data_IF_307316857747
#
_entry.id   IF_307316857747
#
_cell.length_a   1.000
_cell.length_b   1.000
_cell.length_c   1.000
_cell.angle_alpha   90.00
_cell.angle_beta   90.00
_cell.angle_gamma   90.00
#
_symmetry.space_group_name_H-M   'P 1'
#
loop_
_entity.id
_entity.type
_entity.pdbx_description
1 polymer ?
#
# COMPACT_ATOMS: atom_id res chain seq x y z
N UNK A 1 2.55 -10.23 -9.23
CA UNK A 1 1.83 -8.57 -9.47
C UNK A 1 0.20 -9.04 -8.65
N UNK A 2 0.19 -8.44 -8.13
CA UNK A 2 -1.13 -7.85 -7.33
C UNK A 2 -1.22 -6.73 -6.79
N UNK A 3 -2.59 -6.17 -7.64
CA UNK A 3 -3.15 -5.23 -7.56
C UNK A 3 -4.35 -4.76 -6.66
N UNK A 4 -4.58 -3.77 -5.47
CA UNK A 4 -5.31 -3.69 -4.45
C UNK A 4 -6.11 -2.32 -4.68
N UNK A 5 -7.17 -2.00 -5.28
CA UNK A 5 -7.74 -0.52 -5.28
C UNK A 5 -8.18 -0.41 -3.83
N UNK A 6 -7.90 1.11 -3.24
CA UNK A 6 -8.94 1.19 -1.87
C UNK A 6 -9.95 1.87 -2.38
N UNK A 7 -10.58 2.19 -3.39
CA UNK A 7 -11.75 2.63 -3.95
C UNK A 7 -12.95 1.37 -4.67
N UNK A 8 -14.14 2.04 -4.58
CA UNK A 8 -15.09 0.72 -5.49
C UNK A 8 -15.02 1.02 -7.09
N UNK A 9 -14.66 2.40 -7.12
CA UNK A 9 -14.72 3.16 -8.73
C UNK A 9 -13.05 3.28 -8.87
N UNK A 10 -12.99 1.74 -9.86
CA UNK A 10 -11.79 1.44 -9.99
C UNK A 10 -11.02 2.93 -11.37
N UNK A 11 -9.71 3.45 -11.37
CA UNK A 11 -9.47 4.44 -11.77
C UNK A 11 -9.36 5.98 -11.60
N UNK A 12 -9.79 6.59 -10.06
CA UNK A 12 -9.60 7.59 -9.23
C UNK A 12 -9.26 7.80 -7.87
N UNK A 13 -8.54 6.33 -7.73
CA UNK A 13 -7.97 5.95 -6.72
C UNK A 13 -6.60 5.70 -6.31
N UNK A 14 -6.08 5.75 -5.28
CA UNK A 14 -4.24 5.22 -5.10
C UNK A 14 -4.55 3.79 -5.41
N UNK A 15 -4.00 2.84 -5.77
CA UNK A 15 -3.95 1.70 -5.79
C UNK A 15 -2.34 1.30 -5.25
N UNK A 16 -2.45 -0.09 -4.69
CA UNK A 16 -1.17 -0.73 -3.42
C UNK A 16 -1.09 -1.50 -4.94
N UNK A 17 0.38 -1.85 -5.65
CA UNK A 17 0.43 -2.49 -6.15
C UNK A 17 1.72 -3.40 -5.28
N UNK A 18 1.51 -4.86 -5.43
CA UNK A 18 2.66 -5.82 -4.87
C UNK A 18 3.15 -6.38 -5.89
N UNK A 19 4.61 -5.96 -6.09
CA UNK A 19 5.56 -6.96 -7.17
C UNK A 19 6.45 -7.82 -6.06
N UNK A 20 7.59 -8.40 -6.71
CA UNK A 20 8.32 -9.73 -6.17
C UNK A 20 8.82 -9.07 -4.62
N UNK A 21 9.19 -7.52 -5.21
CA UNK A 21 10.22 -7.30 -4.38
C UNK A 21 10.26 -5.87 -3.52
N UNK A 22 8.87 -5.43 -4.23
CA UNK A 22 8.44 -4.00 -3.21
C UNK A 22 7.23 -3.77 -3.62
N UNK A 23 6.57 -3.22 -2.90
CA UNK A 23 5.09 -2.38 -2.84
C UNK A 23 5.06 -1.07 -3.37
N UNK A 24 4.22 -0.62 -4.26
CA UNK A 24 4.27 0.29 -4.94
C UNK A 24 2.60 1.18 -4.27
N UNK A 25 2.42 2.51 -3.91
CA UNK A 25 1.10 2.66 -3.18
C UNK A 25 1.26 4.20 -4.01
N UNK A 26 -0.03 4.40 -4.70
CA UNK A 26 -0.41 5.94 -5.43
C UNK A 26 -1.22 5.74 -6.40
N UNK A 27 -1.80 6.53 -6.98
CA UNK A 27 -2.51 7.29 -7.90
C UNK A 27 -1.35 8.03 -8.99
N UNK A 28 -1.19 9.62 -8.45
CA UNK A 28 -0.37 10.58 -9.11
C UNK A 28 1.30 10.50 -9.01
N UNK A 29 1.09 10.24 -7.54
CA UNK A 29 2.70 10.59 -6.97
C UNK A 29 2.74 9.02 -6.08
N UNK A 30 3.85 8.47 -6.93
CA UNK A 30 4.15 6.65 -5.84
C UNK A 30 5.11 7.21 -5.02
N UNK A 31 4.72 6.10 -3.51
CA UNK A 31 5.88 5.72 -2.51
C UNK A 31 6.09 4.38 -3.19
N UNK A 32 7.09 4.04 -3.47
CA UNK A 32 7.84 3.04 -3.81
C UNK A 32 8.29 2.69 -2.12
N UNK A 33 8.39 0.99 -1.40
CA UNK A 33 8.69 0.27 -0.28
C UNK A 33 9.12 -0.84 -0.58
N UNK A 34 10.09 -1.08 -0.54
CA UNK A 34 11.20 -2.72 -0.02
C UNK A 34 10.39 -3.32 0.57
N UNK A 35 10.85 -4.52 0.82
CA UNK A 35 9.99 -6.15 1.59
C UNK A 35 10.05 -5.72 3.07
N UNK A 36 10.80 -4.96 3.32
CA UNK A 36 11.26 -4.76 5.22
C UNK A 36 10.04 -3.25 5.39
N UNK A 37 10.16 -2.33 4.50
CA UNK A 37 9.91 -0.91 5.27
C UNK A 37 8.23 -1.60 4.59
N UNK A 38 7.68 -2.36 3.52
CA UNK A 38 6.25 -2.83 3.48
C UNK A 38 5.70 -3.64 4.91
N UNK A 39 6.53 -4.36 5.49
CA UNK A 39 6.54 -5.64 6.40
C UNK A 39 6.22 -4.83 7.98
N UNK A 40 6.88 -3.92 7.88
CA UNK A 40 7.04 -2.82 9.14
C UNK A 40 5.42 -1.96 9.07
N UNK A 41 4.91 -1.38 7.89
CA UNK A 41 4.27 -0.57 7.90
C UNK A 41 3.05 -1.83 8.04
N UNK A 42 2.53 -2.74 7.85
CA UNK A 42 1.58 -3.77 7.69
C UNK A 42 1.62 -3.95 9.40
N UNK A 43 2.95 -4.12 9.98
CA UNK A 43 2.88 -4.62 11.67
C UNK A 43 2.12 -3.41 12.45
N UNK A 44 2.83 -2.40 11.93
CA UNK A 44 2.17 -0.89 12.79
C UNK A 44 0.83 -0.67 12.41
N UNK A 45 0.26 -1.07 11.65
CA UNK A 45 -1.34 -0.93 11.21
C UNK A 45 -1.96 -2.58 12.16
N UNK A 46 -1.59 -3.30 12.03
CA UNK A 46 -2.18 -4.71 12.97
C UNK A 46 -1.83 -4.21 14.18
N UNK A 47 -0.90 -4.14 14.57
CA UNK A 47 -0.49 -3.58 16.58
C UNK A 47 -0.88 -2.75 16.39
N UNK A 48 -1.98 -1.65 15.98
CA UNK A 48 -2.83 -0.60 16.10
C UNK A 48 -1.78 0.84 16.35
N UNK A 49 -0.87 0.76 15.91
CA UNK A 49 0.06 2.33 16.22
C UNK A 49 -0.36 2.58 15.01
N UNK A 50 -0.43 2.06 14.02
CA UNK A 50 -1.39 3.31 12.77
C UNK A 50 -2.67 2.90 12.98
N UNK A 51 -3.69 3.41 13.02
CA UNK A 51 -5.09 3.58 13.15
C UNK A 51 -5.94 4.13 11.90
N UNK A 52 -6.97 3.98 12.06
CA UNK A 52 -8.03 4.83 11.07
C UNK A 52 -7.83 6.09 12.62
N UNK A 53 -8.29 7.45 11.42
CA UNK A 53 -8.28 8.51 12.25
C UNK A 53 -9.56 9.13 11.54
#
# INVERSE_FOLDING_TARGET
>A
MKEVFLCSEHGCCPSVEILDESVVIGEETFVELNRDQWNDLVSKIESGVLGKI
#
